data_IF_129887235652
#
_entry.id   IF_129887235652
#
_cell.length_a   1.000
_cell.length_b   1.000
_cell.length_c   1.000
_cell.angle_alpha   90.00
_cell.angle_beta   90.00
_cell.angle_gamma   90.00
#
_symmetry.space_group_name_H-M   'P 1'
#
loop_
_entity.id
_entity.type
_entity.pdbx_description
1 polymer ?
#
# COMPACT_ATOMS: atom_id res chain seq x y z
N UNK A 1 23.78 -43.12 -11.60
CA UNK A 1 23.17 -42.05 -11.17
C UNK A 1 24.16 -40.45 -11.68
N UNK A 2 23.64 -40.92 -13.55
CA UNK A 2 24.91 -39.46 -13.96
C UNK A 2 24.11 -39.38 -15.16
N UNK A 3 22.81 -39.56 -15.86
CA UNK A 3 21.98 -39.45 -16.68
C UNK A 3 21.72 -38.31 -17.54
N UNK A 4 21.50 -37.46 -16.23
CA UNK A 4 20.70 -35.73 -16.38
C UNK A 4 21.58 -35.02 -16.45
N UNK A 5 23.03 -35.34 -16.84
CA UNK A 5 23.72 -34.11 -17.02
C UNK A 5 23.90 -33.49 -18.48
N UNK A 6 22.97 -34.45 -19.53
CA UNK A 6 23.44 -34.32 -20.87
C UNK A 6 22.11 -33.81 -21.51
N UNK A 7 20.81 -33.44 -21.04
CA UNK A 7 19.75 -32.93 -21.51
C UNK A 7 19.52 -31.28 -21.57
N UNK A 8 19.01 -30.90 -22.52
CA UNK A 8 18.33 -29.22 -23.17
C UNK A 8 17.73 -28.94 -21.69
N UNK A 9 17.41 -29.55 -20.56
CA UNK A 9 16.79 -29.80 -19.92
C UNK A 9 17.03 -29.35 -18.44
N UNK A 10 18.50 -28.91 -18.78
CA UNK A 10 19.46 -28.43 -17.36
C UNK A 10 19.12 -27.06 -17.39
N UNK A 11 18.89 -26.16 -18.01
CA UNK A 11 18.37 -24.82 -17.61
C UNK A 11 17.17 -25.05 -16.84
N UNK A 12 16.33 -25.38 -17.41
CA UNK A 12 15.03 -25.37 -16.40
C UNK A 12 15.09 -26.22 -15.26
N UNK A 13 16.14 -27.14 -15.10
CA UNK A 13 16.03 -28.11 -13.89
C UNK A 13 16.21 -26.87 -12.63
N UNK A 14 17.54 -26.20 -12.98
CA UNK A 14 17.81 -25.37 -11.94
C UNK A 14 16.73 -24.25 -11.57
N UNK A 15 15.99 -24.11 -12.86
CA UNK A 15 14.82 -23.23 -11.78
C UNK A 15 13.82 -24.00 -11.38
N UNK A 16 13.55 -25.01 -12.29
CA UNK A 16 12.71 -25.98 -11.08
C UNK A 16 13.07 -26.41 -9.91
N UNK A 17 14.35 -26.48 -9.38
CA UNK A 17 14.94 -26.56 -8.23
C UNK A 17 15.33 -25.38 -7.26
N UNK A 18 15.55 -24.17 -7.77
CA UNK A 18 15.81 -22.90 -7.05
C UNK A 18 14.63 -22.99 -6.05
N UNK A 19 13.42 -23.26 -6.27
CA UNK A 19 12.44 -22.71 -5.34
C UNK A 19 11.39 -24.05 -5.22
N UNK A 20 11.72 -24.92 -3.95
CA UNK A 20 11.02 -25.76 -3.36
C UNK A 20 9.56 -26.03 -4.05
N UNK A 21 8.98 -27.09 -4.15
CA UNK A 21 7.15 -26.75 -4.91
C UNK A 21 6.42 -26.29 -4.09
N UNK A 22 6.78 -26.35 -2.59
CA UNK A 22 6.19 -25.41 -1.50
C UNK A 22 5.70 -24.18 -1.42
N UNK A 23 6.83 -23.63 -1.63
CA UNK A 23 7.85 -22.24 -2.51
C UNK A 23 7.06 -21.12 -3.25
N UNK A 24 7.00 -21.86 -4.67
CA UNK A 24 6.20 -22.02 -5.50
C UNK A 24 4.63 -21.31 -5.61
N UNK A 25 3.58 -22.12 -5.07
CA UNK A 25 2.88 -22.74 -4.62
C UNK A 25 2.50 -21.56 -3.89
N UNK A 26 3.43 -21.29 -2.49
CA UNK A 26 3.15 -20.09 -1.28
C UNK A 26 3.03 -19.09 -1.96
N UNK A 27 3.25 -18.91 -2.83
CA UNK A 27 4.37 -17.45 -3.79
C UNK A 27 2.97 -17.06 -4.54
N UNK A 28 2.67 -18.07 -5.19
CA UNK A 28 1.27 -18.41 -6.40
C UNK A 28 0.00 -17.94 -5.68
N UNK A 29 -0.38 -18.59 -4.33
CA UNK A 29 -1.39 -18.22 -3.41
C UNK A 29 -1.33 -17.07 -2.94
N UNK A 30 -0.05 -16.09 -2.42
CA UNK A 30 0.13 -15.05 -2.36
C UNK A 30 0.01 -13.55 -2.89
N UNK A 31 0.47 -14.61 -4.29
CA UNK A 31 -0.07 -13.22 -5.54
C UNK A 31 -1.62 -13.27 -5.96
N UNK A 32 -2.47 -14.36 -5.57
CA UNK A 32 -4.00 -14.27 -5.72
C UNK A 32 -4.36 -13.93 -4.58
N UNK A 33 -3.96 -14.19 -3.16
CA UNK A 33 -4.25 -13.42 -2.00
C UNK A 33 -4.52 -11.88 -2.47
N UNK A 34 -3.41 -10.90 -3.25
CA UNK A 34 -2.97 -9.91 -2.92
C UNK A 34 -3.82 -9.62 -4.26
N UNK A 35 -4.07 -9.97 -5.31
CA UNK A 35 -4.68 -9.92 -6.27
C UNK A 35 -6.33 -9.71 -5.72
N UNK A 36 -6.90 -10.50 -5.00
CA UNK A 36 -8.75 -10.08 -4.64
C UNK A 36 -8.66 -9.22 -3.28
N UNK A 37 -7.35 -9.03 -2.27
CA UNK A 37 -7.31 -8.27 -1.88
C UNK A 37 -7.88 -6.45 -2.27
N UNK A 38 -6.80 -6.39 -3.85
CA UNK A 38 -6.69 -5.11 -3.72
C UNK A 38 -7.54 -5.33 -4.73
N UNK A 39 -7.68 -5.51 -5.79
CA UNK A 39 -9.06 -5.65 -7.05
C UNK A 39 -10.04 -5.90 -6.41
N UNK A 40 -10.80 -6.08 -5.25
CA UNK A 40 -12.11 -6.62 -5.08
C UNK A 40 -12.19 -6.61 -4.01
N UNK A 41 -11.37 -6.67 -2.58
CA UNK A 41 -12.51 -6.27 -1.17
C UNK A 41 -11.94 -5.37 -0.70
N UNK A 42 -10.58 -4.35 -1.04
CA UNK A 42 -10.74 -3.07 -0.68
C UNK A 42 -11.30 -2.11 -1.16
N UNK A 43 -11.52 -2.23 -2.35
CA UNK A 43 -12.43 -1.66 -3.37
C UNK A 43 -14.09 -1.90 -3.00
N UNK A 44 -14.29 -3.05 -2.83
CA UNK A 44 -15.71 -2.97 -1.96
C UNK A 44 -16.05 -2.86 -0.73
N UNK A 45 -15.21 -2.97 0.22
CA UNK A 45 -15.61 -1.77 1.51
C UNK A 45 -15.51 -0.34 1.32
N UNK A 46 -14.88 -0.18 0.29
CA UNK A 46 -14.97 1.66 0.06
C UNK A 46 -15.86 1.77 -0.08
N UNK A 47 -16.61 1.10 -1.55
CA UNK A 47 -17.70 1.13 -2.09
C UNK A 47 -18.82 1.33 -1.12
N UNK A 48 -19.38 0.81 -0.30
CA UNK A 48 -20.05 1.13 0.61
C UNK A 48 -20.29 1.88 1.46
N UNK A 49 -19.09 2.58 1.84
CA UNK A 49 -19.40 3.67 2.57
C UNK A 49 -18.65 5.40 1.31
N UNK A 50 -18.63 5.07 0.48
CA UNK A 50 -18.59 5.88 -0.92
C UNK A 50 -19.21 6.30 -1.23
N UNK A 51 -20.96 5.97 -0.94
CA UNK A 51 -22.12 6.08 -1.24
C UNK A 51 -23.00 6.92 -0.04
N UNK A 52 -22.42 6.86 1.13
CA UNK A 52 -22.29 8.62 1.86
C UNK A 52 -21.27 9.65 1.35
N UNK A 53 -22.82 10.80 1.92
CA UNK A 53 -21.91 12.18 1.28
C UNK A 53 -20.72 12.64 2.52
N UNK A 54 -19.56 13.10 1.06
CA UNK A 54 -18.28 13.48 1.90
C UNK A 54 -18.09 14.56 2.94
N UNK A 55 -17.73 13.36 3.92
CA UNK A 55 -17.72 14.43 5.76
C UNK A 55 -16.30 15.63 4.82
N UNK A 56 -17.01 17.14 5.13
CA UNK A 56 -15.94 18.36 4.32
C UNK A 56 -15.23 18.38 5.67
N UNK A 57 -15.34 17.59 6.80
CA UNK A 57 -14.32 18.44 8.24
C UNK A 57 -13.38 16.74 8.64
N UNK A 58 -13.63 15.71 8.01
CA UNK A 58 -12.99 14.28 8.21
C UNK A 58 -11.85 14.61 7.02
N UNK A 59 -10.57 14.46 8.27
CA UNK A 59 -9.37 13.83 7.38
C UNK A 59 -8.84 12.63 8.11
N UNK A 60 -8.25 12.18 7.04
CA UNK A 60 -7.78 10.49 7.24
C UNK A 60 -5.83 10.92 7.22
N UNK A 61 -5.27 10.09 8.24
CA UNK A 61 -4.18 10.57 8.24
C UNK A 61 -3.43 8.70 7.67
N UNK A 62 -2.47 8.52 6.61
CA UNK A 62 -1.95 6.83 6.80
C UNK A 62 -0.54 7.35 7.62
N UNK A 63 -0.25 6.01 8.38
CA UNK A 63 1.29 5.87 8.89
C UNK A 63 1.37 4.31 8.63
N UNK A 64 2.29 4.38 7.42
CA UNK A 64 2.39 2.60 7.15
C UNK A 64 3.51 2.10 7.16
N UNK A 65 4.60 2.36 7.90
CA UNK A 65 5.54 1.38 8.73
C UNK A 65 6.11 2.26 9.97
N UNK A 66 5.24 2.84 10.67
CA UNK A 66 5.30 3.29 11.94
C UNK A 66 4.28 3.51 13.28
N UNK A 67 5.18 2.62 14.20
CA UNK A 67 3.85 2.80 15.09
C UNK A 67 3.48 3.33 16.36
N UNK A 68 3.59 5.03 15.77
CA UNK A 68 3.26 6.27 16.03
C UNK A 68 3.17 7.64 15.08
N UNK A 69 3.00 8.60 15.37
CA UNK A 69 2.85 9.48 14.54
C UNK A 69 4.41 10.23 13.84
N UNK A 70 4.56 10.39 12.82
CA UNK A 70 5.74 10.68 12.13
C UNK A 70 6.15 12.52 11.88
N UNK A 71 7.64 12.70 12.36
CA UNK A 71 7.44 14.09 12.49
C UNK A 71 7.06 15.05 11.27
N UNK A 72 6.61 14.46 10.16
CA UNK A 72 6.14 15.61 9.31
C UNK A 72 4.29 15.67 9.74
N UNK A 73 3.59 14.41 10.40
CA UNK A 73 2.42 14.51 10.76
C UNK A 73 2.07 15.09 12.34
N UNK A 74 3.02 14.90 13.14
CA UNK A 74 2.94 15.85 14.37
C UNK A 74 2.83 16.95 13.93
N UNK A 75 3.80 17.66 13.55
CA UNK A 75 3.48 19.43 12.80
C UNK A 75 1.84 19.61 12.17
N UNK A 76 1.75 18.90 11.44
CA UNK A 76 0.43 18.87 10.65
C UNK A 76 -0.93 18.69 11.98
N UNK A 77 -0.74 17.69 12.32
CA UNK A 77 -1.88 17.14 13.10
C UNK A 77 -2.13 18.05 14.56
N UNK A 78 -0.93 18.35 14.66
CA UNK A 78 -1.41 19.61 15.99
C UNK A 78 -1.77 20.67 15.21
N UNK A 79 -1.80 20.93 14.45
CA UNK A 79 -2.69 22.80 13.78
C UNK A 79 -4.16 21.84 13.28
N UNK A 80 -4.24 21.30 12.57
CA UNK A 80 -5.64 20.55 12.60
C UNK A 80 -6.57 20.49 13.88
N UNK A 81 -5.68 20.11 14.76
CA UNK A 81 -6.06 19.59 16.52
C UNK A 81 -6.53 20.89 17.00
N UNK A 82 -5.55 21.95 16.68
CA UNK A 82 -5.77 23.52 17.30
C UNK A 82 -7.17 24.00 16.75
N UNK A 83 -7.35 23.61 15.47
CA UNK A 83 -8.54 24.68 14.80
C UNK A 83 -9.44 24.10 15.07
N UNK A 84 -9.80 22.78 15.84
CA UNK A 84 -10.66 22.36 16.31
C UNK A 84 -12.20 21.78 15.17
N UNK A 85 -12.23 22.11 14.00
CA UNK A 85 -13.10 21.94 13.31
C UNK A 85 -12.73 20.44 12.51
N UNK A 86 -11.76 20.27 12.31
CA UNK A 86 -11.36 18.76 11.51
C UNK A 86 -11.92 17.64 12.76
N UNK A 87 -12.39 16.67 12.04
CA UNK A 87 -12.19 15.32 12.83
C UNK A 87 -11.28 14.34 12.12
N UNK A 88 -10.25 14.29 12.97
CA UNK A 88 -8.93 13.35 12.66
C UNK A 88 -8.96 11.99 12.73
N UNK A 89 -8.86 11.32 11.87
CA UNK A 89 -8.49 9.83 11.95
C UNK A 89 -6.85 9.16 11.69
N UNK A 90 -6.38 8.35 12.37
CA UNK A 90 -5.11 7.92 12.11
C UNK A 90 -4.97 6.58 11.88
N UNK A 91 -4.71 5.86 10.74
CA UNK A 91 -4.41 4.60 10.50
C UNK A 91 -2.67 4.25 10.61
N UNK A 92 -2.52 3.19 11.14
CA UNK A 92 -1.43 2.63 11.07
C UNK A 92 -1.35 1.23 10.26
N UNK A 93 -0.98 1.06 9.60
CA UNK A 93 -0.54 -0.01 8.39
C UNK A 93 0.03 -1.33 9.14
N UNK A 94 0.86 -1.02 9.71
CA UNK A 94 2.16 -1.73 10.47
C UNK A 94 2.80 -2.77 9.71
N UNK A 95 2.93 -1.96 8.37
CA UNK A 95 3.96 -2.69 7.11
C UNK A 95 5.28 -2.72 7.58
N UNK A 96 5.57 -4.49 8.22
CA UNK A 96 6.87 -5.07 8.42
C UNK A 96 6.86 -4.97 9.53
N UNK A 97 5.91 -4.12 10.59
CA UNK A 97 5.80 -4.60 11.97
C UNK A 97 4.43 -5.72 12.38
N UNK A 98 3.73 -5.46 11.70
CA UNK A 98 2.76 -6.92 12.34
C UNK A 98 2.27 -8.01 11.39
N UNK A 99 1.77 -8.83 11.78
CA UNK A 99 1.17 -9.89 10.97
C UNK A 99 0.18 -9.44 9.60
N UNK A 100 0.34 -10.31 8.46
CA UNK A 100 0.04 -9.79 7.28
C UNK A 100 -1.49 -9.76 7.41
N UNK A 101 -2.17 -10.72 8.12
CA UNK A 101 -3.66 -10.74 8.28
C UNK A 101 -3.79 -9.41 9.11
N UNK A 102 -3.49 -8.92 10.49
CA UNK A 102 -3.83 -7.66 10.81
C UNK A 102 -3.19 -6.49 10.06
N UNK A 103 -2.60 -6.02 9.10
CA UNK A 103 -2.15 -5.36 8.13
C UNK A 103 -2.98 -5.13 6.99
N UNK A 104 -3.65 -6.68 6.91
CA UNK A 104 -4.73 -6.58 5.52
C UNK A 104 -6.08 -6.31 6.43
N UNK A 105 -6.18 -6.67 7.65
CA UNK A 105 -7.59 -6.02 8.06
C UNK A 105 -7.64 -4.07 8.72
N UNK A 106 -6.05 -3.92 8.95
CA UNK A 106 -5.44 -2.48 9.14
C UNK A 106 -6.06 -1.61 7.38
N UNK A 107 -5.82 -2.49 6.34
CA UNK A 107 -5.87 -1.53 5.01
C UNK A 107 -7.67 -1.68 4.66
N UNK A 108 -8.02 -2.90 5.18
CA UNK A 108 -9.71 -2.62 5.16
C UNK A 108 -10.41 -1.84 6.36
N UNK A 109 -10.17 -1.71 7.26
CA UNK A 109 -10.57 -0.25 8.20
C UNK A 109 -10.00 1.09 7.30
N UNK A 110 -9.05 1.28 6.65
CA UNK A 110 -8.80 2.48 5.81
C UNK A 110 -9.56 2.47 4.60
N UNK A 111 -10.07 1.70 3.89
CA UNK A 111 -10.80 1.48 2.90
C UNK A 111 -12.22 2.16 3.31
N UNK A 112 -12.16 1.83 4.37
CA UNK A 112 -13.46 1.78 5.27
C UNK A 112 -13.98 3.47 5.18
N UNK A 113 -12.91 3.99 5.86
CA UNK A 113 -12.90 5.54 6.37
C UNK A 113 -13.04 6.71 5.29
N UNK A 114 -11.82 6.11 4.50
CA UNK A 114 -11.33 7.18 3.69
C UNK A 114 -12.86 6.76 2.11
N UNK A 115 -13.70 6.29 2.66
CA UNK A 115 -14.97 5.99 1.52
C UNK A 115 -15.80 7.41 1.70
N UNK A 116 -16.11 8.30 3.11
CA UNK A 116 -16.68 9.35 3.29
C UNK A 116 -15.36 10.54 3.18
N UNK A 117 -14.33 10.30 3.18
CA UNK A 117 -13.23 11.25 3.71
C UNK A 117 -13.15 12.34 2.64
N UNK A 118 -13.02 13.93 2.96
CA UNK A 118 -12.75 15.26 2.57
C UNK A 118 -11.51 15.04 2.12
N UNK A 119 -10.77 14.57 3.11
CA UNK A 119 -9.03 15.00 3.16
C UNK A 119 -8.44 13.45 3.06
N UNK A 120 -7.15 12.81 2.69
CA UNK A 120 -6.72 11.65 3.21
C UNK A 120 -5.04 12.57 2.55
N UNK A 121 -4.34 12.40 4.05
CA UNK A 121 -2.80 12.39 4.09
C UNK A 121 -1.98 11.38 4.17
N UNK A 122 -0.71 11.38 3.41
CA UNK A 122 0.26 10.52 3.47
C UNK A 122 1.83 11.06 3.24
N UNK A 123 2.22 10.35 4.25
CA UNK A 123 3.91 10.82 4.23
C UNK A 123 4.89 10.03 3.15
N UNK A 124 3.92 8.81 2.93
CA UNK A 124 4.79 7.47 1.58
C UNK A 124 3.73 6.84 1.00
N UNK A 125 4.21 6.43 -0.10
CA UNK A 125 3.49 5.39 -1.05
C UNK A 125 2.44 4.56 0.20
N UNK A 126 0.91 4.48 0.13
CA UNK A 126 0.07 3.49 0.36
C UNK A 126 -0.53 2.66 -0.80
N UNK A 127 -0.59 1.69 -0.86
CA UNK A 127 -0.83 0.71 -1.78
C UNK A 127 -2.19 0.57 -1.64
N UNK A 128 -2.73 0.89 -0.60
CA UNK A 128 -4.47 0.28 0.05
C UNK A 128 -5.13 1.57 -0.74
N UNK A 129 -4.37 2.95 -0.48
CA UNK A 129 -5.31 4.18 -1.02
C UNK A 129 -4.63 4.18 -2.72
N UNK A 130 -4.12 3.32 -3.28
CA UNK A 130 -4.03 3.50 -4.64
C UNK A 130 -5.02 2.42 -5.38
N UNK A 131 -5.11 1.66 -4.47
CA UNK A 131 -6.54 0.48 -4.63
C UNK A 131 -7.59 1.54 -5.06
N UNK A 132 -7.87 2.36 -4.34
CA UNK A 132 -9.44 2.62 -3.91
C UNK A 132 -9.68 3.89 -5.20
N UNK A 133 -10.88 3.43 -6.03
CA UNK A 133 -11.46 4.58 -7.15
C UNK A 133 -12.24 5.89 -6.10
N UNK A 134 -11.09 6.30 -6.01
CA UNK A 134 -11.18 7.81 -5.11
C UNK A 134 -11.99 9.06 -5.75
N UNK A 135 -13.15 9.42 -5.12
CA UNK A 135 -14.57 10.59 -5.40
C UNK A 135 -13.18 11.55 -6.00
N UNK A 136 -14.08 12.51 -6.87
CA UNK A 136 -13.24 13.90 -7.25
C UNK A 136 -13.19 14.43 -6.13
N UNK A 137 -14.04 14.56 -5.31
CA UNK A 137 -14.17 15.44 -3.92
C UNK A 137 -13.37 15.14 -2.88
N UNK A 138 -12.70 13.80 -2.83
CA UNK A 138 -11.44 13.77 -1.92
C UNK A 138 -10.12 14.12 -2.31
N UNK A 139 -9.41 14.84 -1.57
CA UNK A 139 -8.21 15.59 -1.71
C UNK A 139 -7.27 14.75 -1.03
N UNK A 140 -6.30 14.54 -1.95
CA UNK A 140 -4.93 13.59 -1.53
C UNK A 140 -3.71 14.52 -1.12
N UNK A 141 -3.61 14.90 -0.04
CA UNK A 141 -2.45 15.66 -0.20
C UNK A 141 -0.62 14.78 0.52
N UNK A 142 -0.04 14.61 -0.42
CA UNK A 142 1.04 13.64 -0.25
C UNK A 142 2.60 14.65 0.61
N UNK A 143 3.12 14.17 1.77
CA UNK A 143 4.02 15.74 2.22
C UNK A 143 5.10 14.94 1.81
N UNK A 144 5.00 13.55 1.66
CA UNK A 144 6.65 12.67 1.01
C UNK A 144 7.51 12.67 2.39
N UNK A 145 8.63 11.68 2.17
CA UNK A 145 9.22 11.86 3.62
C UNK A 145 10.87 12.30 3.26
N UNK A 146 11.21 12.97 1.96
CA UNK A 146 12.72 12.78 1.84
C UNK A 146 12.93 14.56 1.58
N UNK A 147 14.28 14.56 2.25
CA UNK A 147 14.43 15.84 1.86
C UNK A 147 15.56 15.47 0.76
N UNK A 148 15.01 16.23 -0.62
CA UNK A 148 16.15 16.18 -1.63
C UNK A 148 16.05 14.76 -2.21
N UNK A 149 16.20 14.53 -3.73
CA UNK A 149 15.88 13.79 -4.21
C UNK A 149 17.67 12.78 -4.66
N UNK A 150 18.20 12.70 -3.37
CA UNK A 150 19.40 11.99 -3.70
C UNK A 150 19.77 11.27 -4.62
N UNK A 151 18.77 10.06 -4.59
CA UNK A 151 18.87 8.73 -5.70
C UNK A 151 17.88 8.83 -6.51
N UNK A 152 17.72 8.34 -7.40
CA UNK A 152 16.62 7.86 -8.59
C UNK A 152 15.64 7.39 -7.77
N UNK A 153 14.25 7.94 -7.99
CA UNK A 153 13.06 7.22 -7.16
C UNK A 153 11.77 7.53 -8.84
N UNK A 154 11.06 6.60 -8.34
CA UNK A 154 9.49 7.00 -9.08
C UNK A 154 10.38 6.65 -10.41
N UNK A 155 9.37 6.96 -11.55
CA UNK A 155 9.49 7.29 -12.97
C UNK A 155 10.86 7.21 -13.38
N UNK A 156 11.98 8.35 -12.67
CA UNK A 156 13.19 7.95 -12.58
C UNK A 156 14.18 6.79 -12.47
N UNK A 157 13.48 5.84 -12.33
CA UNK A 157 14.39 4.62 -11.88
C UNK A 157 13.89 3.49 -13.19
N UNK A 158 12.69 4.06 -13.66
CA UNK A 158 12.46 2.59 -14.62
C UNK A 158 13.07 2.59 -16.19
N UNK A 159 13.45 1.26 -16.59
CA UNK A 159 14.22 0.47 -16.76
C UNK A 159 15.63 0.84 -16.49
N UNK A 160 15.96 1.08 -15.34
CA UNK A 160 17.34 0.77 -14.16
C UNK A 160 16.71 -0.89 -13.71
N UNK A 161 18.31 -1.33 -12.92
CA UNK A 161 18.20 -2.98 -12.62
C UNK A 161 17.26 -2.85 -11.55
N UNK A 162 16.49 -2.07 -10.68
CA UNK A 162 15.70 -1.99 -10.01
C UNK A 162 14.31 -1.42 -9.67
N UNK A 163 14.00 -0.92 -11.34
CA UNK A 163 12.94 0.05 -11.66
C UNK A 163 11.76 -0.80 -12.52
N UNK A 164 10.43 -0.68 -12.21
CA UNK A 164 9.34 -1.06 -12.87
C UNK A 164 9.81 -0.19 -14.94
N UNK A 165 8.81 -1.45 -15.43
CA UNK A 165 8.91 -0.62 -17.27
C UNK A 165 8.03 0.32 -16.91
N UNK A 166 8.52 1.17 -18.06
CA UNK A 166 7.79 2.83 -18.58
C UNK A 166 6.53 2.16 -19.15
N UNK A 167 6.06 1.12 -18.94
CA UNK A 167 5.14 0.62 -19.59
C UNK A 167 3.89 -0.62 -18.22
#
# INVERSE_FOLDING_TARGET
MNVLRKTPLRETWWKVKKYPPFAQVRHFLGGIHQRKLFEEWYPDIYARHSSEPVDPYKVVMIENAVSGLSSPFRLLYHDLKKDGRFTIHVHHLGKGLIHKEDHDINGARLANDVGNAKYVILSEACNVLSALPLREETIVLQLWHGCGAFKKFGRSTADLLFGPSRE
#
